data_IF_179766637663
#
_entry.id   IF_179766637663
#
_cell.length_a   1.000
_cell.length_b   1.000
_cell.length_c   1.000
_cell.angle_alpha   90.00
_cell.angle_beta   90.00
_cell.angle_gamma   90.00
#
_symmetry.space_group_name_H-M   'P 1'
#
loop_
_entity.id
_entity.type
_entity.pdbx_description
1 polymer ?
#
# COMPACT_ATOMS: atom_id res chain seq x y z
N UNK A 1 -2.91 22.60 21.86
CA UNK A 1 -2.15 21.19 21.27
C UNK A 1 -2.75 20.24 20.93
N UNK A 2 -3.70 19.63 19.93
CA UNK A 2 -3.91 18.40 20.08
C UNK A 2 -3.12 17.16 19.92
N UNK A 3 -2.87 16.30 20.43
CA UNK A 3 -2.05 15.09 20.83
C UNK A 3 -3.02 14.03 19.56
N UNK A 4 -2.50 14.40 18.40
CA UNK A 4 -2.81 13.51 17.62
C UNK A 4 -2.28 11.80 17.86
N UNK A 5 -3.07 11.39 18.09
CA UNK A 5 -2.88 9.65 18.70
C UNK A 5 -2.50 8.49 17.52
N UNK A 6 -1.74 7.76 17.39
CA UNK A 6 -0.95 7.58 16.62
C UNK A 6 -1.03 6.20 16.50
N UNK A 7 -1.06 4.80 16.14
CA UNK A 7 -1.42 3.97 15.60
C UNK A 7 0.04 3.14 16.13
N UNK A 8 0.42 2.42 16.72
CA UNK A 8 1.38 1.25 17.46
C UNK A 8 1.17 0.03 17.28
N UNK A 9 2.41 -0.56 17.13
CA UNK A 9 2.10 -2.27 17.06
C UNK A 9 3.65 -2.92 17.66
N UNK A 10 3.79 -4.08 18.23
CA UNK A 10 4.88 -4.77 18.92
C UNK A 10 4.87 -6.06 17.90
N UNK A 11 5.64 -6.26 17.81
CA UNK A 11 6.32 -7.12 16.61
C UNK A 11 7.11 -8.27 17.56
N UNK A 12 6.98 -9.32 18.32
CA UNK A 12 7.83 -10.40 18.50
C UNK A 12 7.96 -11.52 18.12
N UNK A 13 9.73 -11.75 17.57
CA UNK A 13 10.27 -12.97 16.80
C UNK A 13 10.79 -13.67 17.47
N UNK A 14 10.93 -14.51 17.84
CA UNK A 14 11.25 -15.73 18.11
C UNK A 14 12.91 -16.54 17.28
N UNK A 15 14.16 -16.68 18.10
CA UNK A 15 14.72 -16.92 17.15
C UNK A 15 15.25 -18.25 16.65
N UNK A 16 15.14 -18.42 15.38
CA UNK A 16 15.12 -19.68 14.88
C UNK A 16 16.19 -20.80 15.20
N UNK A 17 16.51 -21.72 15.81
CA UNK A 17 17.23 -22.16 16.18
C UNK A 17 18.42 -23.55 14.91
N UNK A 18 17.17 -23.82 14.35
CA UNK A 18 17.97 -24.86 12.96
C UNK A 18 18.57 -23.88 11.93
N UNK A 19 17.61 -22.92 11.27
CA UNK A 19 17.97 -21.74 10.59
C UNK A 19 18.88 -20.62 10.90
N UNK A 20 19.33 -20.06 12.17
CA UNK A 20 19.93 -19.76 12.92
C UNK A 20 20.19 -18.22 12.45
N UNK A 21 18.26 -17.94 12.34
CA UNK A 21 17.61 -16.57 12.02
C UNK A 21 16.53 -16.29 12.62
N UNK A 22 16.20 -14.52 12.52
CA UNK A 22 14.66 -14.43 12.95
C UNK A 22 14.22 -14.27 11.65
N UNK A 23 12.55 -14.62 11.97
CA UNK A 23 11.79 -14.95 10.72
C UNK A 23 11.41 -13.36 10.38
N UNK A 24 11.83 -12.81 9.41
CA UNK A 24 11.25 -11.02 9.28
C UNK A 24 10.46 -11.01 8.14
N UNK A 25 9.73 -11.63 8.14
CA UNK A 25 8.40 -11.72 6.99
C UNK A 25 7.66 -11.08 7.26
N UNK A 26 6.75 -11.20 8.72
CA UNK A 26 6.26 -10.59 9.45
C UNK A 26 6.49 -9.00 9.72
N UNK A 27 7.79 -8.89 10.09
CA UNK A 27 8.14 -7.48 9.99
C UNK A 27 8.30 -6.47 8.81
N UNK A 28 8.65 -7.43 7.61
CA UNK A 28 8.62 -6.98 6.32
C UNK A 28 7.47 -6.49 5.98
N UNK A 29 5.95 -7.38 5.97
CA UNK A 29 5.08 -7.28 5.81
C UNK A 29 4.10 -6.25 6.31
N UNK A 30 4.29 -5.94 7.46
CA UNK A 30 3.98 -4.86 8.43
C UNK A 30 4.29 -3.44 7.58
N UNK A 31 5.50 -3.46 7.10
CA UNK A 31 5.97 -2.19 7.29
C UNK A 31 5.35 -1.51 5.43
N UNK A 32 5.00 -2.99 4.95
CA UNK A 32 4.83 -2.80 3.40
C UNK A 32 3.85 -1.38 3.11
N UNK A 33 2.78 -1.23 3.56
CA UNK A 33 1.63 -0.01 3.59
C UNK A 33 1.86 1.08 4.76
N UNK A 34 3.05 0.58 5.61
CA UNK A 34 2.98 1.78 7.05
C UNK A 34 4.21 2.90 6.29
N UNK A 35 3.97 4.46 6.53
CA UNK A 35 5.40 5.23 7.11
C UNK A 35 5.47 4.77 8.54
N UNK A 36 6.88 4.25 8.89
CA UNK A 36 7.41 4.48 10.10
C UNK A 36 7.85 5.24 10.37
N UNK A 37 7.62 5.67 11.97
CA UNK A 37 7.18 7.27 12.69
C UNK A 37 8.10 7.00 13.82
N UNK A 38 8.32 5.98 14.61
CA UNK A 38 9.46 5.79 15.56
C UNK A 38 9.74 4.23 15.43
N UNK A 39 10.30 3.90 15.89
CA UNK A 39 11.24 2.16 16.36
C UNK A 39 11.75 2.34 17.92
N UNK A 40 11.32 1.21 18.69
CA UNK A 40 12.38 0.70 19.72
C UNK A 40 12.37 -0.71 19.45
N UNK A 41 13.70 -1.39 19.86
CA UNK A 41 14.21 -2.61 19.38
C UNK A 41 14.95 -3.44 20.35
N UNK A 42 14.51 -3.89 21.20
CA UNK A 42 14.78 -4.60 22.49
C UNK A 42 15.11 -6.39 21.92
N UNK A 43 16.17 -6.97 22.65
CA UNK A 43 16.22 -8.60 22.47
C UNK A 43 16.27 -9.22 23.81
N UNK A 44 15.91 -10.14 23.95
CA UNK A 44 15.30 -11.15 25.31
C UNK A 44 15.30 -12.30 25.42
N UNK A 45 15.92 -12.86 26.25
CA UNK A 45 15.94 -14.66 26.71
C UNK A 45 14.28 -14.93 27.21
N UNK A 46 14.15 -16.15 26.62
CA UNK A 46 13.22 -16.01 27.88
C UNK A 46 12.97 -17.80 27.92
N UNK A 47 13.07 -18.61 28.88
CA UNK A 47 13.22 -19.92 29.05
C UNK A 47 14.60 -20.57 28.41
N UNK A 48 15.70 -19.69 27.91
CA UNK A 48 16.70 -20.13 27.05
C UNK A 48 16.33 -20.06 25.62
N UNK A 49 15.20 -19.73 25.42
CA UNK A 49 14.65 -19.02 24.00
C UNK A 49 14.96 -17.36 23.61
N UNK A 50 15.64 -17.33 22.36
CA UNK A 50 15.95 -16.24 22.26
C UNK A 50 14.54 -15.40 20.95
N UNK A 51 14.53 -13.81 21.84
CA UNK A 51 13.62 -13.58 21.19
C UNK A 51 13.78 -11.98 20.67
N UNK A 52 13.52 -11.56 19.72
CA UNK A 52 13.57 -10.00 19.09
C UNK A 52 12.42 -9.09 18.79
N UNK A 53 12.64 -8.26 19.64
CA UNK A 53 10.94 -7.19 19.67
C UNK A 53 11.26 -6.17 19.03
N UNK A 54 10.33 -5.71 18.44
CA UNK A 54 9.95 -4.35 17.85
C UNK A 54 9.08 -3.99 18.25
N UNK A 55 9.15 -2.45 18.77
CA UNK A 55 7.72 -1.81 19.12
C UNK A 55 7.48 -0.30 17.84
N UNK A 56 6.88 -0.25 16.99
CA UNK A 56 6.76 0.50 16.21
C UNK A 56 5.47 1.70 16.23
N UNK A 57 5.79 2.60 16.25
CA UNK A 57 4.62 3.57 15.62
C UNK A 57 4.81 3.81 13.99
N UNK A 58 3.45 4.37 13.51
CA UNK A 58 3.29 4.36 12.30
C UNK A 58 2.42 5.24 11.89
N UNK A 59 2.18 5.47 10.24
CA UNK A 59 1.17 5.92 9.70
C UNK A 59 0.69 5.08 8.83
N UNK A 60 -0.48 4.98 8.37
CA UNK A 60 -1.01 3.93 7.50
C UNK A 60 -0.60 4.75 5.83
N UNK A 61 0.27 4.16 5.27
CA UNK A 61 0.74 4.87 3.18
C UNK A 61 -0.66 4.04 2.40
N UNK A 62 -1.45 5.20 2.33
CA UNK A 62 -2.50 4.59 1.50
C UNK A 62 -1.55 5.27 -0.07
N UNK A 63 -0.95 4.18 -0.57
CA UNK A 63 -0.58 3.86 -1.79
C UNK A 63 -0.78 2.88 -2.54
N UNK A 64 -1.40 2.71 -3.84
CA UNK A 64 -0.96 1.89 -4.33
C UNK A 64 -0.02 0.98 -4.48
N UNK A 65 0.18 -0.44 -4.47
CA UNK A 65 1.31 -1.16 -4.33
C UNK A 65 1.46 -1.73 -5.90
N UNK A 66 2.85 -1.26 -6.33
CA UNK A 66 3.73 -1.11 -7.64
C UNK A 66 4.28 -2.75 -7.87
N UNK A 67 3.72 -3.73 -7.87
CA UNK A 67 3.21 -4.71 -9.20
C UNK A 67 2.76 -5.30 -8.93
N UNK A 68 0.95 -5.52 -7.92
CA UNK A 68 -0.33 -5.40 -8.26
C UNK A 68 -0.16 -4.35 -9.12
N UNK A 69 0.49 -3.01 -8.75
CA UNK A 69 -0.35 -1.96 -9.00
C UNK A 69 0.82 -1.57 -10.32
N UNK A 70 1.59 -2.12 -10.61
CA UNK A 70 1.62 -2.01 -11.90
C UNK A 70 1.05 -3.15 -13.37
N UNK A 71 0.46 -4.25 -12.65
CA UNK A 71 -0.52 -4.78 -13.86
C UNK A 71 -1.99 -4.19 -13.26
N UNK A 72 -2.06 -3.70 -12.16
CA UNK A 72 -3.44 -2.41 -12.42
C UNK A 72 -3.27 -1.27 -13.02
N UNK A 73 -2.08 -0.53 -13.20
CA UNK A 73 -1.81 0.23 -13.95
C UNK A 73 -1.48 0.27 -15.11
N UNK A 74 -1.50 -0.70 -15.49
CA UNK A 74 -1.29 -1.08 -16.53
C UNK A 74 -3.01 -1.73 -17.58
N UNK A 75 -3.57 -2.81 -16.05
CA UNK A 75 -5.16 -2.64 -16.56
C UNK A 75 -5.89 -1.30 -16.48
N UNK A 76 -5.66 -0.67 -15.87
CA UNK A 76 -6.22 0.73 -15.21
C UNK A 76 -6.00 2.04 -16.49
N UNK A 77 -4.91 1.93 -17.27
CA UNK A 77 -4.49 2.23 -18.28
C UNK A 77 -5.16 1.74 -19.41
N UNK A 78 -5.08 0.78 -19.80
CA UNK A 78 -6.08 -0.13 -20.79
C UNK A 78 -7.37 0.31 -20.36
N UNK A 79 -8.21 0.28 -19.10
CA UNK A 79 -9.24 0.37 -18.97
C UNK A 79 -9.71 1.94 -19.32
N UNK A 80 -9.06 3.37 -19.08
CA UNK A 80 -8.72 4.43 -19.05
C UNK A 80 -8.28 4.55 -20.80
N UNK A 81 -7.64 4.03 -21.22
CA UNK A 81 -7.98 4.75 -22.79
C UNK A 81 -9.28 3.39 -24.35
N UNK A 82 -9.95 2.71 -23.21
CA UNK A 82 -10.82 2.00 -23.81
C UNK A 82 -12.29 2.96 -23.69
N UNK A 83 -12.31 3.70 -22.33
CA UNK A 83 -12.96 4.89 -22.05
C UNK A 83 -13.15 5.80 -23.00
N UNK A 84 -11.82 6.33 -22.79
CA UNK A 84 -11.35 7.52 -23.61
C UNK A 84 -11.61 7.08 -24.89
N UNK A 85 -11.62 6.09 -26.33
CA UNK A 85 -12.17 5.66 -27.41
C UNK A 85 -13.51 5.57 -27.55
N UNK A 86 -14.26 5.26 -26.13
CA UNK A 86 -15.99 4.98 -26.11
C UNK A 86 -16.31 6.17 -26.38
N UNK A 87 -15.73 7.17 -25.19
CA UNK A 87 -16.10 8.52 -25.42
C UNK A 87 -16.06 9.54 -26.49
N UNK A 88 -14.92 8.92 -27.27
CA UNK A 88 -14.52 10.40 -28.38
C UNK A 88 -15.75 9.21 -29.38
N UNK A 89 -16.04 8.24 -29.76
CA UNK A 89 -17.05 7.49 -30.73
C UNK A 89 -18.23 7.81 -30.08
N UNK A 90 -18.51 7.77 -28.98
CA UNK A 90 -20.09 9.18 -28.42
C UNK A 90 -20.28 9.89 -28.72
N UNK A 91 -19.19 10.85 -28.68
CA UNK A 91 -19.36 12.40 -28.77
C UNK A 91 -19.45 12.85 -30.27
N UNK A 92 -18.79 11.55 -31.35
CA UNK A 92 -18.66 11.81 -32.35
C UNK A 92 -19.76 11.54 -32.65
N UNK A 93 -20.65 10.40 -32.67
CA UNK A 93 -22.20 9.90 -33.04
C UNK A 93 -23.09 11.24 -32.46
N UNK A 94 -23.00 11.53 -31.19
CA UNK A 94 -23.59 13.01 -30.88
C UNK A 94 -23.34 14.15 -31.06
N UNK A 95 -22.48 14.72 -31.74
CA UNK A 95 -21.95 15.70 -32.47
C UNK A 95 -21.63 16.82 -31.78
N UNK A 96 -20.79 16.14 -30.24
CA UNK A 96 -20.54 16.81 -29.19
C UNK A 96 -19.14 16.55 -28.72
N UNK A 97 -18.80 17.95 -28.34
CA UNK A 97 -17.21 18.01 -27.51
C UNK A 97 -17.28 16.43 -26.45
N UNK A 98 -15.85 16.06 -26.60
CA UNK A 98 -15.76 14.93 -25.67
C UNK A 98 -16.25 15.06 -24.00
N UNK A 99 -15.39 15.71 -23.44
CA UNK A 99 -15.76 16.94 -22.02
C UNK A 99 -16.99 17.05 -21.92
N UNK A 100 -17.91 17.65 -22.91
CA UNK A 100 -19.29 17.09 -22.67
C UNK A 100 -19.94 15.82 -21.71
N UNK A 101 -19.07 14.62 -22.43
CA UNK A 101 -19.70 13.62 -21.69
C UNK A 101 -18.96 13.31 -20.69
N UNK A 102 -17.55 13.54 -20.44
CA UNK A 102 -17.31 13.19 -18.84
C UNK A 102 -15.69 13.80 -19.20
N UNK A 103 -15.02 14.26 -18.08
CA UNK A 103 -14.07 15.16 -18.12
C UNK A 103 -13.04 14.12 -18.14
N UNK A 104 -11.67 14.08 -18.36
CA UNK A 104 -10.38 13.32 -18.54
C UNK A 104 -10.08 12.87 -16.39
N UNK A 105 -10.80 13.93 -15.60
CA UNK A 105 -10.86 14.08 -14.32
C UNK A 105 -11.60 12.51 -13.74
N UNK A 106 -13.04 12.71 -14.56
CA UNK A 106 -13.87 12.24 -14.10
C UNK A 106 -13.22 10.52 -14.61
N UNK A 107 -12.66 10.10 -15.82
CA UNK A 107 -12.05 9.00 -16.50
C UNK A 107 -11.45 8.36 -15.30
N UNK A 108 -10.36 9.00 -14.96
CA UNK A 108 -9.75 8.57 -13.89
C UNK A 108 -10.19 8.10 -12.73
N UNK A 109 -11.03 8.50 -12.27
CA UNK A 109 -11.63 8.37 -11.07
C UNK A 109 -12.43 7.02 -11.09
N UNK A 110 -12.98 6.93 -12.17
CA UNK A 110 -13.97 5.49 -12.73
C UNK A 110 -12.87 4.38 -12.90
N UNK A 111 -11.23 4.51 -12.82
CA UNK A 111 -10.31 3.23 -13.04
C UNK A 111 -9.54 3.22 -11.84
#
# INVERSE_FOLDING_TARGET
MRIKKMPFEIITIPFNTEGKIFNVDVLNNFCLNKKIITKKVEFFSNNGKFFWTVFLEYELYIKPSGKEAEGLSEAKRICYEKLREWRKERAEKDGIPPYVIARNSDLIDIV
#
